data_IF_569580632567
#
_entry.id   IF_569580632567
#
_cell.length_a   1.000
_cell.length_b   1.000
_cell.length_c   1.000
_cell.angle_alpha   90.00
_cell.angle_beta   90.00
_cell.angle_gamma   90.00
#
_symmetry.space_group_name_H-M   'P 1'
#
loop_
_entity.id
_entity.type
_entity.pdbx_description
1 polymer ?
#
# COMPACT_ATOMS: atom_id res chain seq x y z
N UNK A 1 16.17 13.42 -10.63
CA UNK A 1 16.51 11.83 -10.05
C UNK A 1 16.87 11.07 -10.85
N UNK A 2 18.79 11.13 -9.80
CA UNK A 2 20.13 10.87 -10.53
C UNK A 2 20.18 9.96 -11.08
N UNK A 3 19.38 8.47 -11.21
CA UNK A 3 19.69 7.24 -11.60
C UNK A 3 20.53 6.33 -10.82
N UNK A 4 21.01 5.42 -10.67
CA UNK A 4 21.90 4.58 -10.06
C UNK A 4 22.93 5.19 -9.95
N UNK A 5 24.51 4.77 -8.28
CA UNK A 5 25.04 5.86 -8.22
C UNK A 5 26.38 5.70 -9.35
N UNK A 6 26.59 4.47 -9.61
CA UNK A 6 27.62 4.02 -10.69
C UNK A 6 27.35 4.19 -11.95
N UNK A 7 26.69 3.97 -12.38
CA UNK A 7 25.98 3.90 -14.00
C UNK A 7 25.19 5.18 -14.34
N UNK A 8 24.82 6.11 -13.49
CA UNK A 8 23.77 6.67 -13.72
C UNK A 8 22.44 6.38 -14.49
N UNK A 9 22.26 5.25 -14.87
CA UNK A 9 20.98 4.70 -15.25
C UNK A 9 19.50 4.66 -15.11
N UNK A 10 18.74 4.91 -15.17
CA UNK A 10 17.61 4.40 -14.39
C UNK A 10 17.41 3.52 -13.56
N UNK A 11 16.86 3.51 -12.55
CA UNK A 11 16.24 2.20 -11.80
C UNK A 11 15.40 1.57 -12.54
N UNK A 12 15.33 0.47 -12.23
CA UNK A 12 14.87 -0.57 -13.40
C UNK A 12 13.79 -1.14 -12.30
N UNK A 13 13.60 -1.03 -10.95
CA UNK A 13 12.48 -1.38 -9.85
C UNK A 13 12.66 -0.26 -9.00
N UNK A 14 11.06 0.44 -9.11
CA UNK A 14 10.50 1.80 -8.29
C UNK A 14 9.49 0.70 -7.27
N UNK A 15 9.85 0.80 -6.02
CA UNK A 15 8.78 0.66 -4.92
C UNK A 15 8.05 1.81 -4.33
N UNK A 16 6.87 1.84 -4.16
CA UNK A 16 6.26 2.91 -3.65
C UNK A 16 5.62 2.58 -2.35
N UNK A 17 5.98 2.57 -1.51
CA UNK A 17 5.45 2.41 0.06
C UNK A 17 4.36 3.55 0.53
N UNK A 18 3.07 2.79 1.20
CA UNK A 18 2.43 3.87 1.81
C UNK A 18 1.59 3.11 3.08
N UNK A 19 1.26 3.97 3.93
CA UNK A 19 0.18 3.36 4.68
C UNK A 19 -0.84 3.89 4.62
N UNK A 20 -2.39 3.05 4.28
CA UNK A 20 -3.47 2.82 4.07
C UNK A 20 -4.38 4.22 5.27
N UNK A 21 -4.38 4.34 6.22
CA UNK A 21 -4.18 5.21 7.10
C UNK A 21 -2.78 5.63 8.17
N UNK A 22 -1.92 6.76 8.05
CA UNK A 22 -1.17 7.13 9.00
C UNK A 22 -1.03 6.88 10.53
N UNK A 23 -1.04 6.48 10.99
CA UNK A 23 -0.88 6.11 12.20
C UNK A 23 -1.14 7.10 13.43
N UNK A 24 -0.19 8.29 13.51
CA UNK A 24 -0.28 9.47 14.21
C UNK A 24 -1.03 10.54 13.75
N UNK A 25 -1.21 10.93 12.72
CA UNK A 25 -2.67 11.85 11.98
C UNK A 25 -3.84 11.62 11.92
N UNK A 26 -4.07 10.14 11.22
CA UNK A 26 -5.21 9.01 11.39
C UNK A 26 -5.49 9.48 9.65
N UNK A 27 -4.69 10.46 9.24
CA UNK A 27 -4.77 10.59 7.60
C UNK A 27 -5.33 9.37 6.50
N UNK A 28 -5.84 9.38 5.86
CA UNK A 28 -6.02 8.49 4.78
C UNK A 28 -5.16 8.98 3.30
N UNK A 29 -4.52 7.58 3.02
CA UNK A 29 -3.65 7.65 1.83
C UNK A 29 -4.95 8.29 0.79
N UNK A 30 -4.60 9.35 -0.10
CA UNK A 30 -5.24 9.55 -1.41
C UNK A 30 -5.14 8.30 -2.92
N UNK A 31 -5.58 6.73 -2.39
CA UNK A 31 -4.86 5.84 -3.08
C UNK A 31 -5.08 5.90 -4.79
N UNK A 32 -6.13 6.65 -4.57
CA UNK A 32 -6.83 6.33 -6.43
C UNK A 32 -5.30 7.20 -7.54
N UNK A 33 -4.75 7.82 -6.39
CA UNK A 33 -3.78 8.64 -7.43
C UNK A 33 -2.49 8.06 -6.93
N UNK A 34 -1.73 7.77 -6.14
CA UNK A 34 -0.94 6.43 -6.26
C UNK A 34 -0.65 5.61 -6.70
N UNK A 35 -2.19 5.03 -7.06
CA UNK A 35 -2.27 3.71 -8.42
C UNK A 35 -2.52 4.38 -9.70
N UNK A 36 -2.37 5.59 -9.94
CA UNK A 36 -2.77 6.63 -11.06
C UNK A 36 -0.70 6.70 -11.24
N UNK A 37 -0.43 7.02 -10.22
CA UNK A 37 1.16 6.80 -10.40
C UNK A 37 2.10 6.01 -10.53
N UNK A 38 1.79 5.28 -9.92
CA UNK A 38 2.05 3.35 -9.69
C UNK A 38 2.28 3.51 -11.57
N UNK A 39 1.08 3.34 -12.06
CA UNK A 39 0.69 3.17 -13.71
C UNK A 39 1.54 4.45 -14.64
N UNK A 40 1.77 4.61 -14.06
CA UNK A 40 2.10 6.09 -15.01
C UNK A 40 3.96 6.13 -15.30
N UNK A 41 4.11 5.56 -14.22
CA UNK A 41 5.89 5.05 -13.59
C UNK A 41 6.25 4.05 -13.93
N UNK A 42 5.41 2.42 -14.16
CA UNK A 42 5.70 1.07 -14.03
C UNK A 42 6.64 1.19 -13.08
N UNK A 43 5.78 1.13 -11.91
CA UNK A 43 6.48 1.09 -10.53
C UNK A 43 5.74 0.00 -10.03
N UNK A 44 6.07 -0.43 -8.79
CA UNK A 44 5.17 -1.50 -7.75
C UNK A 44 4.72 -0.82 -6.65
N UNK A 45 3.87 -1.45 -5.92
CA UNK A 45 3.07 -0.47 -4.86
C UNK A 45 3.04 -1.53 -4.08
N UNK A 46 3.25 -0.84 -2.64
CA UNK A 46 3.29 -1.64 -1.42
C UNK A 46 2.82 -0.42 -0.48
N UNK A 47 1.46 -1.42 -0.04
CA UNK A 47 0.62 -0.84 0.95
C UNK A 47 0.39 -1.65 2.61
N UNK A 48 0.70 -1.21 3.29
CA UNK A 48 0.33 -1.34 4.55
C UNK A 48 -0.86 -0.76 4.96
N UNK A 49 -1.89 -1.90 5.14
CA UNK A 49 -2.89 -1.87 5.60
C UNK A 49 -3.52 -1.89 7.18
N UNK A 50 -2.24 -2.12 8.28
CA UNK A 50 -1.89 -1.57 9.43
C UNK A 50 -3.12 -1.18 10.40
N UNK A 51 -3.46 0.03 9.80
CA UNK A 51 -4.48 0.66 10.84
C UNK A 51 -5.70 0.90 9.87
N UNK A 52 -5.92 0.29 8.74
CA UNK A 52 -6.82 0.85 7.64
C UNK A 52 -7.82 -0.81 7.69
N UNK A 53 -7.27 -1.68 7.73
CA UNK A 53 -8.09 -2.96 7.72
C UNK A 53 -8.88 -3.50 8.98
N UNK A 54 -10.20 -3.53 9.42
CA UNK A 54 -10.70 -4.03 9.95
C UNK A 54 -11.51 -2.19 10.32
N UNK A 55 -11.08 -1.15 10.10
CA UNK A 55 -11.08 0.07 10.90
C UNK A 55 -12.34 1.00 8.93
N UNK A 56 -11.63 0.36 7.83
CA UNK A 56 -12.21 1.10 6.79
C UNK A 56 -13.02 -0.16 6.16
N UNK A 57 -13.76 0.75 4.70
CA UNK A 57 -14.60 -0.67 4.07
C UNK A 57 -15.90 -0.69 4.51
N UNK A 58 -16.90 -0.80 3.48
CA UNK A 58 -17.67 -1.91 4.45
C UNK A 58 -18.19 -2.71 4.91
N UNK A 59 -17.00 -3.87 4.27
CA UNK A 59 -16.18 -4.96 5.38
C UNK A 59 -15.44 -5.23 5.98
N UNK A 60 -14.86 -3.94 6.22
CA UNK A 60 -13.21 -3.57 6.78
C UNK A 60 -12.52 -4.28 6.44
N UNK A 61 -12.47 -4.27 5.26
CA UNK A 61 -11.15 -4.82 4.10
C UNK A 61 -10.30 -3.76 3.88
N UNK A 62 -10.12 -2.48 4.05
CA UNK A 62 -9.38 -1.50 4.36
C UNK A 62 -9.61 -0.71 3.19
N UNK A 63 -8.09 0.02 2.99
CA UNK A 63 -8.47 1.69 2.48
C UNK A 63 -8.58 1.08 0.91
N UNK A 64 -8.38 -0.03 0.14
CA UNK A 64 -8.43 -0.34 -0.82
C UNK A 64 -10.13 -0.64 -0.96
N UNK A 65 -10.61 -1.13 -0.06
CA UNK A 65 -12.36 -1.11 -0.38
C UNK A 65 -12.82 0.23 -0.27
N UNK A 66 -12.48 0.96 1.13
CA UNK A 66 -13.28 2.37 0.92
C UNK A 66 -13.28 3.50 -0.27
N UNK A 67 -11.76 2.67 -1.24
CA UNK A 67 -12.26 3.66 -2.43
C UNK A 67 -12.90 2.91 -3.80
N UNK A 68 -13.24 1.78 -3.39
CA UNK A 68 -14.21 0.90 -4.12
C UNK A 68 -13.32 0.22 -5.48
N UNK A 69 -11.67 -0.17 -4.83
CA UNK A 69 -10.08 -0.02 -5.97
C UNK A 69 -10.64 -1.63 -5.80
N UNK A 70 -9.98 -2.15 -7.00
CA UNK A 70 -9.06 -3.68 -7.15
C UNK A 70 -8.41 -3.92 -6.33
N UNK A 71 -8.05 -4.73 -5.51
CA UNK A 71 -6.79 -5.18 -4.87
C UNK A 71 -5.91 -5.45 -6.14
N UNK A 72 -5.88 -6.03 -7.19
CA UNK A 72 -5.29 -6.14 -8.24
C UNK A 72 -4.10 -5.17 -8.42
N UNK A 73 -4.70 -3.76 -8.38
CA UNK A 73 -3.80 -2.39 -8.73
C UNK A 73 -2.75 -2.74 -7.42
N UNK A 74 -2.78 -2.85 -6.32
CA UNK A 74 -1.47 -2.58 -5.19
C UNK A 74 -1.20 -4.42 -5.41
N UNK A 75 0.63 -4.29 -5.44
CA UNK A 75 1.30 -5.58 -5.76
C UNK A 75 1.97 -6.10 -4.40
N UNK A 76 1.64 -5.19 -3.09
CA UNK A 76 1.80 -5.80 -2.10
C UNK A 76 1.12 -5.24 -0.92
N UNK A 77 0.41 -5.90 -0.45
CA UNK A 77 -0.44 -5.58 0.70
C UNK A 77 0.36 -6.24 2.38
N UNK A 78 0.20 -5.45 2.99
CA UNK A 78 0.61 -5.64 4.07
C UNK A 78 -0.45 -5.69 5.26
N UNK A 79 -0.67 -6.29 6.09
CA UNK A 79 -0.91 -5.75 7.29
C UNK A 79 -0.61 -6.38 9.41
N UNK A 80 -1.36 -6.48 10.06
CA UNK A 80 -0.80 -7.23 11.42
C UNK A 80 -2.48 -7.16 12.23
N UNK A 81 -2.12 -8.22 12.59
CA UNK A 81 -3.10 -9.25 13.78
C UNK A 81 -3.18 -8.44 15.26
N UNK A 82 -2.20 -7.41 15.26
CA UNK A 82 -2.19 -6.90 17.02
C UNK A 82 -3.24 -5.68 17.23
N UNK A 83 -3.72 -5.17 15.96
CA UNK A 83 -4.61 -3.67 16.03
C UNK A 83 -6.12 -4.35 15.73
N UNK A 84 -6.87 -4.02 15.16
CA UNK A 84 -8.25 -4.68 14.64
C UNK A 84 -8.35 -6.29 14.57
N UNK A 85 -7.62 -7.13 15.03
CA UNK A 85 -8.03 -8.62 15.06
C UNK A 85 -7.82 -8.67 16.57
N UNK A 86 -7.10 -8.00 17.16
CA UNK A 86 -6.92 -8.33 18.67
C UNK A 86 -6.02 -9.38 18.78
N UNK A 87 -5.01 -9.65 17.97
CA UNK A 87 -4.33 -10.95 18.31
C UNK A 87 -3.03 -10.43 18.14
N UNK A 88 -2.12 -12.01 17.89
CA UNK A 88 -0.92 -11.47 17.29
C UNK A 88 -0.36 -11.84 15.89
N UNK A 89 0.72 -11.25 15.40
CA UNK A 89 1.57 -11.66 13.72
C UNK A 89 1.28 -10.52 13.45
N UNK A 90 1.64 -10.88 11.90
CA UNK A 90 1.23 -9.93 10.61
C UNK A 90 1.41 -10.68 9.64
N UNK A 91 0.79 -10.27 8.46
CA UNK A 91 0.38 -11.43 6.72
C UNK A 91 1.05 -10.13 6.17
N UNK A 92 1.47 -11.00 4.75
CA UNK A 92 1.76 -10.05 3.54
C UNK A 92 1.05 -11.03 2.34
N UNK A 93 1.24 -10.63 1.37
CA UNK A 93 -0.10 -11.12 0.69
C UNK A 93 0.56 -9.99 -1.24
N UNK A 94 0.09 -10.88 -1.93
CA UNK A 94 0.36 -10.26 -3.50
C UNK A 94 0.12 -11.32 -4.29
N UNK A 95 0.53 -10.74 -5.62
CA UNK A 95 0.21 -11.69 -6.84
C UNK A 95 1.81 -12.11 -6.89
N UNK A 96 1.47 -13.69 -7.22
CA UNK A 96 2.93 -14.39 -7.30
C UNK A 96 3.61 -13.83 -9.02
#
# INVERSE_FOLDING_TARGET
VHGQPRTRRPWKKILILVEGIYSMEGSIVRLPEVIALKKKYKSYLYLDEAHSIGALGPSGRGVVEYFGLSPEDVDVMMGTFTKSFGAAGGYIGGKK
#
